data_IF_882076925928
#
_entry.id   IF_882076925928
#
_cell.length_a   1.000
_cell.length_b   1.000
_cell.length_c   1.000
_cell.angle_alpha   90.00
_cell.angle_beta   90.00
_cell.angle_gamma   90.00
#
_symmetry.space_group_name_H-M   'P 1'
#
loop_
_entity.id
_entity.type
_entity.pdbx_description
1 polymer ?
#
# COMPACT_ATOMS: atom_id res chain seq x y z
N UNK A 1 4.58 11.57 -35.32
CA UNK A 1 5.22 10.78 -34.05
C UNK A 1 4.18 11.28 -33.35
N UNK A 2 3.19 10.46 -33.54
CA UNK A 2 1.89 10.49 -32.33
C UNK A 2 1.91 10.19 -30.70
N UNK A 3 2.31 11.05 -29.85
CA UNK A 3 2.35 10.25 -28.67
C UNK A 3 1.29 10.78 -28.22
N UNK A 4 0.20 9.47 -27.92
CA UNK A 4 -0.84 8.94 -26.89
C UNK A 4 0.49 8.84 -25.86
N UNK A 5 -0.11 10.05 -25.43
CA UNK A 5 0.10 9.88 -23.29
C UNK A 5 -0.88 8.70 -23.42
N UNK A 6 -0.45 7.92 -22.94
CA UNK A 6 -0.52 6.52 -21.99
C UNK A 6 -1.28 7.01 -21.17
N UNK A 7 -2.84 7.10 -21.36
CA UNK A 7 -3.27 7.38 -19.83
C UNK A 7 -2.89 6.64 -18.84
N UNK A 8 -2.07 6.82 -17.70
CA UNK A 8 -2.05 6.29 -17.08
C UNK A 8 -2.90 5.64 -16.35
N UNK A 9 -2.94 4.07 -16.29
CA UNK A 9 -4.33 3.43 -15.86
C UNK A 9 -4.63 3.85 -14.46
N UNK A 10 -5.81 4.26 -14.07
CA UNK A 10 -6.31 4.32 -12.29
C UNK A 10 -5.70 3.19 -11.54
N UNK A 11 -5.23 3.10 -10.51
CA UNK A 11 -5.01 1.82 -9.30
C UNK A 11 -6.34 0.68 -9.50
N UNK A 12 -6.44 0.08 -9.80
CA UNK A 12 -7.38 -1.32 -9.86
C UNK A 12 -7.95 -2.25 -8.86
N UNK A 13 -6.92 -2.23 -7.87
CA UNK A 13 -6.98 -3.10 -6.50
C UNK A 13 -6.75 -2.52 -5.66
N UNK A 14 -8.03 -2.52 -4.96
CA UNK A 14 -8.05 -1.67 -3.37
C UNK A 14 -7.95 -2.88 -2.24
N UNK A 15 -7.39 -2.15 -1.04
CA UNK A 15 -7.56 -2.49 0.12
C UNK A 15 -7.65 -1.63 1.09
N UNK A 16 -8.45 -1.93 1.98
CA UNK A 16 -8.71 -0.81 2.98
C UNK A 16 -8.37 -1.52 4.73
N UNK A 17 -7.65 -2.11 5.34
CA UNK A 17 -7.39 -3.01 6.43
C UNK A 17 -7.31 -2.19 7.62
N UNK A 18 -8.03 -2.96 8.93
CA UNK A 18 -7.66 -2.34 9.98
C UNK A 18 -6.07 -2.39 10.24
N UNK A 19 -5.49 -1.72 11.20
CA UNK A 19 -4.06 -2.11 11.71
C UNK A 19 -3.87 -1.60 12.73
N UNK A 20 -3.18 -2.24 13.75
CA UNK A 20 -2.69 -1.09 15.04
C UNK A 20 -0.87 -0.82 14.49
N UNK A 21 -1.18 0.96 14.59
CA UNK A 21 0.34 2.05 14.22
C UNK A 21 0.89 1.69 15.52
N UNK A 22 2.36 1.30 15.46
CA UNK A 22 2.84 1.64 16.91
C UNK A 22 3.60 3.00 16.57
N UNK A 23 3.26 3.99 17.68
CA UNK A 23 3.55 5.55 17.34
C UNK A 23 4.59 5.76 19.32
N UNK A 24 5.68 5.69 19.52
CA UNK A 24 5.80 5.95 20.61
C UNK A 24 5.49 5.49 22.37
N UNK A 25 5.58 4.11 21.67
CA UNK A 25 5.06 3.08 22.70
C UNK A 25 3.83 2.65 23.06
N UNK A 26 2.90 3.41 22.22
CA UNK A 26 1.34 3.35 22.29
C UNK A 26 0.64 2.30 20.99
N UNK A 27 0.26 1.35 21.00
CA UNK A 27 -0.88 0.90 19.92
C UNK A 27 -2.03 2.02 19.45
N UNK A 28 -2.03 2.44 18.34
CA UNK A 28 -2.67 3.55 17.79
C UNK A 28 -4.03 2.47 17.11
N UNK A 29 -5.25 2.36 17.49
CA UNK A 29 -5.45 1.53 16.02
C UNK A 29 -6.02 3.01 14.59
N UNK A 30 -5.87 1.97 13.53
CA UNK A 30 -5.45 3.01 12.63
C UNK A 30 -6.05 1.85 11.14
N UNK A 31 -5.99 2.72 9.47
CA UNK A 31 -6.49 2.35 8.63
C UNK A 31 -5.38 2.62 7.34
N UNK A 32 -4.83 1.22 7.11
CA UNK A 32 -3.93 0.82 6.01
C UNK A 32 -4.89 0.96 4.35
N UNK A 33 -4.84 2.10 3.85
CA UNK A 33 -5.60 1.93 2.84
C UNK A 33 -4.42 1.67 1.09
N UNK A 34 -4.40 1.18 0.50
CA UNK A 34 -3.00 0.85 -0.53
C UNK A 34 -4.28 0.48 -1.42
N UNK A 35 -3.80 1.21 -2.88
CA UNK A 35 -3.97 1.14 -3.96
C UNK A 35 -2.83 0.63 -5.13
N UNK A 36 -3.20 -0.37 -5.59
CA UNK A 36 -2.21 -1.06 -7.09
C UNK A 36 -3.09 -1.24 -7.87
N UNK A 37 -2.10 -1.07 -9.41
CA UNK A 37 -2.65 -1.33 -10.58
C UNK A 37 -1.83 -2.67 -10.44
N UNK A 38 -2.81 -3.66 -11.73
CA UNK A 38 -2.86 -5.05 -11.74
C UNK A 38 -1.86 -5.48 -12.63
N UNK A 39 -0.95 -4.22 -13.45
CA UNK A 39 -0.10 -4.71 -14.38
C UNK A 39 0.97 -4.53 -13.30
N UNK A 40 1.23 -4.63 -11.62
CA UNK A 40 2.13 -4.41 -10.81
C UNK A 40 3.36 -2.96 -10.85
N UNK A 41 2.66 -2.32 -11.66
CA UNK A 41 3.93 -1.73 -12.10
C UNK A 41 3.63 -0.02 -11.02
N UNK A 42 2.77 0.04 -10.28
CA UNK A 42 2.32 0.82 -9.44
C UNK A 42 1.91 0.79 -8.16
N UNK A 43 2.13 1.01 -6.79
CA UNK A 43 1.46 1.18 -5.87
C UNK A 43 1.51 2.51 -4.93
N UNK A 44 0.48 3.09 -4.90
CA UNK A 44 0.27 4.03 -3.44
C UNK A 44 -0.15 3.60 -2.18
N UNK A 45 0.11 3.69 -0.87
CA UNK A 45 -0.38 3.54 0.46
C UNK A 45 -0.42 4.62 1.51
N UNK A 46 -1.51 4.45 2.01
CA UNK A 46 -1.48 5.78 3.20
C UNK A 46 -2.45 4.90 4.40
N UNK A 47 -1.08 5.06 4.86
CA UNK A 47 -1.65 4.96 6.81
C UNK A 47 -1.90 6.20 7.66
N UNK A 48 -3.70 6.02 8.12
CA UNK A 48 -4.00 7.10 8.76
C UNK A 48 -4.37 6.10 9.77
N UNK A 49 -4.09 6.92 11.28
CA UNK A 49 -4.93 7.20 12.52
C UNK A 49 -5.74 8.52 12.65
N UNK A 50 -5.41 9.73 12.29
CA UNK A 50 -6.07 10.68 12.32
C UNK A 50 -5.58 11.78 11.56
N UNK A 51 -5.96 13.05 11.50
CA UNK A 51 -5.81 13.84 10.39
C UNK A 51 -3.90 14.61 10.17
N UNK A 52 -3.44 14.44 12.18
CA UNK A 52 -2.44 14.93 12.02
C UNK A 52 -0.95 13.68 12.39
N UNK A 53 -1.82 12.49 12.31
CA UNK A 53 -1.09 11.65 12.35
C UNK A 53 -1.66 10.85 11.31
N UNK A 54 -0.92 10.68 9.83
CA UNK A 54 -0.93 10.00 8.74
C UNK A 54 0.26 9.98 7.60
N UNK A 55 0.39 8.99 7.04
CA UNK A 55 1.75 8.86 6.14
C UNK A 55 1.35 8.13 5.09
N UNK A 56 1.77 8.77 3.96
CA UNK A 56 1.62 8.84 2.47
C UNK A 56 2.83 7.87 1.59
N UNK A 57 3.34 6.40 1.31
CA UNK A 57 4.52 6.04 0.47
C UNK A 57 3.90 5.62 -0.58
N UNK A 58 4.60 5.27 -1.87
CA UNK A 58 3.95 5.12 -3.19
C UNK A 58 5.36 4.35 -3.43
N UNK A 59 5.38 3.43 -4.55
CA UNK A 59 6.52 2.93 -5.13
C UNK A 59 6.12 2.76 -6.99
N UNK A 60 6.99 2.72 -7.37
CA UNK A 60 7.15 2.54 -8.83
C UNK A 60 7.80 0.85 -9.57
N UNK A 61 7.20 0.55 -10.04
CA UNK A 61 8.40 -0.74 -10.71
C UNK A 61 9.35 -0.30 -11.28
N UNK A 62 10.80 -0.95 -11.17
CA UNK A 62 12.01 -0.54 -11.74
C UNK A 62 12.60 -2.06 -11.95
N UNK A 63 13.49 -1.91 -13.12
CA UNK A 63 14.64 -3.09 -13.17
C UNK A 63 15.03 -3.31 -12.05
N UNK A 64 15.07 -3.21 -10.93
CA UNK A 64 15.48 -3.36 -9.18
C UNK A 64 14.80 -4.15 -8.55
N UNK A 65 13.22 -3.71 -8.50
CA UNK A 65 12.20 -4.17 -7.67
C UNK A 65 11.41 -5.73 -8.48
N UNK A 66 11.35 -5.55 -9.71
CA UNK A 66 11.07 -6.64 -10.35
C UNK A 66 9.33 -6.10 -10.64
N UNK A 67 8.79 -5.12 -10.15
CA UNK A 67 7.22 -4.32 -9.95
C UNK A 67 6.77 -5.59 -8.87
N UNK A 68 5.26 -5.75 -9.01
CA UNK A 68 4.11 -6.62 -8.36
C UNK A 68 3.71 -7.35 -8.40
N UNK A 69 2.78 -7.76 -9.85
CA UNK A 69 2.25 -8.62 -10.07
C UNK A 69 2.17 -9.81 -9.76
N UNK A 70 3.93 -10.26 -9.15
CA UNK A 70 4.08 -11.64 -9.40
C UNK A 70 3.53 -12.30 -7.82
N UNK A 71 3.05 -10.92 -7.02
CA UNK A 71 3.05 -11.42 -5.33
C UNK A 71 1.61 -11.59 -5.54
N UNK A 72 1.66 -12.45 -4.58
CA UNK A 72 0.05 -12.53 -3.97
C UNK A 72 -0.33 -11.38 -2.99
N UNK A 73 -1.23 -11.45 -2.61
CA UNK A 73 -1.82 -10.14 -1.71
C UNK A 73 -1.24 -10.06 -0.79
N UNK A 74 -1.10 -11.73 -0.21
CA UNK A 74 -0.24 -11.28 1.30
C UNK A 74 0.61 -10.93 1.07
N UNK A 75 1.81 -11.33 0.40
CA UNK A 75 2.98 -11.59 0.03
C UNK A 75 3.30 -9.71 -0.38
N UNK A 76 2.45 -8.74 -1.17
CA UNK A 76 1.97 -7.48 -1.25
C UNK A 76 2.22 -7.04 -0.09
N UNK A 77 1.23 -7.28 0.99
CA UNK A 77 1.03 -5.96 1.76
C UNK A 77 2.26 -6.19 2.86
N UNK A 78 3.00 -7.32 3.02
CA UNK A 78 3.93 -7.54 3.40
C UNK A 78 5.03 -6.90 3.15
N UNK A 79 5.46 -6.89 1.55
CA UNK A 79 6.16 -5.51 1.15
C UNK A 79 6.08 -4.21 1.13
N UNK A 80 4.76 -3.71 1.19
CA UNK A 80 4.24 -2.56 1.58
C UNK A 80 4.46 -2.00 3.20
N UNK A 81 4.07 -2.90 3.95
CA UNK A 81 4.56 -2.86 5.46
C UNK A 81 5.59 -2.15 6.21
N UNK A 82 6.82 -3.56 4.67
CA UNK A 82 8.10 -3.26 5.38
C UNK A 82 8.37 -1.85 4.41
N UNK A 83 7.90 -1.59 3.39
CA UNK A 83 8.32 -0.28 2.57
C UNK A 83 7.76 1.08 3.90
N UNK A 84 6.67 0.98 4.30
CA UNK A 84 6.33 2.25 5.51
C UNK A 84 6.74 1.59 6.79
N UNK A 85 7.77 0.88 7.00
CA UNK A 85 9.03 0.39 8.34
C UNK A 85 10.19 1.42 7.70
N UNK A 86 10.65 0.94 6.61
CA UNK A 86 11.81 1.01 6.24
C UNK A 86 12.55 2.68 5.77
N UNK A 87 10.67 3.01 5.20
CA UNK A 87 11.16 4.52 4.30
C UNK A 87 10.40 5.20 5.31
N UNK A 88 8.77 5.03 5.96
CA UNK A 88 8.44 5.88 6.05
C UNK A 88 8.34 6.25 8.11
N UNK A 89 9.44 5.21 8.48
CA UNK A 89 9.61 5.24 9.79
C UNK A 89 8.32 4.49 10.65
N UNK A 90 7.41 3.92 9.79
CA UNK A 90 5.70 3.72 10.28
C UNK A 90 5.66 2.26 10.62
N UNK A 91 6.00 1.60 11.88
CA UNK A 91 5.83 0.13 12.24
C UNK A 91 3.96 0.14 12.41
N UNK A 92 3.54 -1.30 12.16
CA UNK A 92 2.66 -1.53 12.13
C UNK A 92 2.31 -3.09 12.31
N UNK A 93 0.93 -3.49 12.68
CA UNK A 93 0.63 -5.11 12.47
C UNK A 93 -0.59 -4.98 11.72
N UNK A 94 -1.04 -5.83 11.14
CA UNK A 94 -2.55 -6.07 10.53
C UNK A 94 -3.55 -6.69 11.26
N UNK A 95 -4.47 -6.69 11.95
CA UNK A 95 -5.50 -7.01 12.88
C UNK A 95 -6.15 -8.28 12.30
N UNK A 96 -5.96 -8.58 10.88
CA UNK A 96 -6.89 -9.87 10.37
C UNK A 96 -5.44 -10.26 9.45
N UNK A 97 -5.77 -11.78 9.37
CA UNK A 97 -5.37 -12.21 7.57
C UNK A 97 -6.00 -12.24 6.60
N UNK A 98 -7.22 -11.43 6.72
CA UNK A 98 -8.09 -11.47 5.77
C UNK A 98 -7.58 -10.25 4.77
N UNK A 99 -6.90 -10.80 3.86
CA UNK A 99 -5.87 -9.68 2.85
C UNK A 99 -6.94 -9.02 1.90
N UNK A 100 -8.34 -9.91 1.65
CA UNK A 100 -8.68 -9.55 0.08
C UNK A 100 -9.11 -8.27 0.21
N UNK A 101 -8.87 -7.72 -1.43
CA UNK A 101 -8.97 -6.35 -1.72
C UNK A 101 -10.73 -6.27 -1.80
N UNK A 102 -11.13 -4.91 -1.51
CA UNK A 102 -12.72 -4.52 -1.61
C UNK A 102 -13.09 -3.96 -3.22
N UNK A 103 -13.59 -5.20 -3.45
CA UNK A 103 -14.13 -4.79 -5.06
C UNK A 103 -14.87 -3.15 -4.65
N UNK A 104 -14.26 -1.98 -5.29
CA UNK A 104 -15.03 -0.98 -5.56
C UNK A 104 -16.20 -1.18 -6.35
N UNK A 105 -17.09 -1.41 -5.75
CA UNK A 105 -18.70 -1.47 -7.07
C UNK A 105 -18.80 0.16 -7.47
#
# INVERSE_FOLDING_TARGET
>A
MNLKQSRRADPDIHYQLPVSAHYRGENLPATLIVKRRADGNFWEGRLFVNPALHMTVNQTASPINGGFSHLSDEDFLDRVRLVFDFCGGAEFDFVSDDYRPRNLQ
#
